data_IF_991948252181
#
_entry.id   IF_991948252181
#
_cell.length_a   1.000
_cell.length_b   1.000
_cell.length_c   1.000
_cell.angle_alpha   90.00
_cell.angle_beta   90.00
_cell.angle_gamma   90.00
#
_symmetry.space_group_name_H-M   'P 1'
#
loop_
_entity.id
_entity.type
_entity.pdbx_description
1 polymer ?
#
# COMPACT_ATOMS: atom_id res chain seq x y z
N UNK A 1 -27.24 13.14 -2.62
CA UNK A 1 -26.73 12.20 -4.49
C UNK A 1 -25.49 12.16 -3.91
N UNK A 2 -24.93 10.48 -3.93
CA UNK A 2 -23.53 10.51 -4.33
C UNK A 2 -22.88 11.20 -5.40
N UNK A 3 -21.47 11.79 -4.86
CA UNK A 3 -21.14 12.85 -6.18
C UNK A 3 -19.24 12.01 -5.74
N UNK A 4 -18.62 12.73 -6.95
CA UNK A 4 -17.18 11.90 -7.18
C UNK A 4 -16.47 12.77 -7.67
N UNK A 5 -15.15 12.94 -6.88
CA UNK A 5 -14.21 14.06 -7.50
C UNK A 5 -13.09 13.50 -7.83
N UNK A 6 -11.99 13.43 -8.89
CA UNK A 6 -10.48 13.08 -8.66
C UNK A 6 -9.63 13.79 -7.17
N UNK A 7 -8.74 12.67 -6.71
CA UNK A 7 -7.84 13.43 -6.07
C UNK A 7 -6.63 14.04 -6.60
N UNK A 8 -6.51 13.25 -7.68
CA UNK A 8 -5.30 14.02 -8.62
C UNK A 8 -5.16 13.30 -10.18
N UNK A 9 -4.29 14.00 -11.12
CA UNK A 9 -4.87 13.85 -12.31
C UNK A 9 -4.29 11.75 -12.45
N UNK A 10 -3.51 11.08 -12.05
CA UNK A 10 -3.31 10.28 -12.07
C UNK A 10 -3.87 9.01 -11.24
N UNK A 11 -4.09 9.25 -10.30
CA UNK A 11 -4.99 8.40 -8.80
C UNK A 11 -6.02 9.13 -8.07
N UNK A 12 -6.75 7.89 -7.34
CA UNK A 12 -7.82 8.31 -6.47
C UNK A 12 -8.67 9.11 -6.84
N UNK A 13 -10.11 8.98 -6.14
CA UNK A 13 -11.26 9.67 -6.17
C UNK A 13 -11.61 10.19 -4.78
N UNK A 14 -12.12 10.68 -4.71
CA UNK A 14 -13.07 11.54 -3.11
C UNK A 14 -14.68 11.04 -3.74
N UNK A 15 -15.52 10.59 -2.55
CA UNK A 15 -16.84 10.41 -2.82
C UNK A 15 -17.61 11.55 -1.62
N UNK A 16 -18.59 12.25 -1.70
CA UNK A 16 -19.39 12.59 -1.04
C UNK A 16 -20.65 12.61 -1.25
N UNK A 17 -21.73 12.96 0.29
CA UNK A 17 -22.67 12.57 0.16
C UNK A 17 -23.55 11.08 0.33
N UNK A 18 -21.81 10.35 0.80
CA UNK A 18 -22.50 8.73 1.28
C UNK A 18 -23.16 8.86 2.79
N UNK A 19 -24.06 8.35 2.68
CA UNK A 19 -24.66 7.97 3.64
C UNK A 19 -25.19 6.71 4.43
N UNK A 20 -25.02 5.72 3.66
CA UNK A 20 -24.62 4.58 4.29
C UNK A 20 -23.39 3.55 2.83
N UNK A 21 -22.33 3.64 3.81
CA UNK A 21 -21.46 2.39 2.99
C UNK A 21 -21.30 1.39 2.46
N UNK A 22 -22.63 0.87 3.03
CA UNK A 22 -22.95 -0.77 2.90
C UNK A 22 -24.15 -1.08 1.33
N UNK A 23 -24.69 0.85 0.88
CA UNK A 23 -25.32 0.72 -0.03
C UNK A 23 -24.86 -0.32 -1.44
N UNK A 24 -25.79 -0.92 -2.30
CA UNK A 24 -25.12 -2.11 -3.24
C UNK A 24 -24.51 -0.73 -4.67
N UNK A 25 -24.81 -0.08 -4.69
CA UNK A 25 -24.87 1.33 -5.62
C UNK A 25 -23.15 1.73 -5.53
N UNK A 26 -23.59 2.29 -4.39
CA UNK A 26 -22.03 2.51 -3.89
C UNK A 26 -20.82 1.80 -3.82
N UNK A 27 -21.21 0.63 -3.27
CA UNK A 27 -20.05 -0.31 -2.82
C UNK A 27 -19.53 -1.00 -4.42
N UNK A 28 -20.63 -0.89 -5.51
CA UNK A 28 -20.16 -1.20 -6.78
C UNK A 28 -19.38 -0.11 -7.46
N UNK A 29 -19.36 1.35 -7.18
CA UNK A 29 -19.03 2.55 -7.65
C UNK A 29 -17.28 2.44 -6.79
N UNK A 30 -17.49 2.07 -5.22
CA UNK A 30 -16.16 1.65 -4.80
C UNK A 30 -15.18 0.16 -5.52
N UNK A 31 -15.86 -0.51 -5.96
CA UNK A 31 -14.95 -1.60 -6.91
C UNK A 31 -14.75 -0.66 -8.40
N UNK A 32 -15.19 -0.20 -9.13
CA UNK A 32 -14.63 0.62 -10.28
C UNK A 32 -13.88 1.44 -10.20
N UNK A 33 -14.46 2.12 -8.99
CA UNK A 33 -12.77 3.51 -8.65
C UNK A 33 -11.71 2.67 -8.37
N UNK A 34 -11.76 1.63 -7.44
CA UNK A 34 -10.52 1.05 -6.67
C UNK A 34 -9.78 0.23 -8.42
N UNK A 35 -10.62 -0.23 -8.59
CA UNK A 35 -9.80 -0.80 -10.37
C UNK A 35 -8.89 0.41 -11.19
N UNK A 36 -9.97 1.73 -11.29
CA UNK A 36 -9.01 2.54 -12.59
C UNK A 36 -8.65 3.49 -12.15
N UNK A 37 -8.62 3.80 -10.03
CA UNK A 37 -8.84 5.15 -9.69
C UNK A 37 -7.72 4.85 -9.01
N UNK A 38 -7.45 3.64 -7.97
CA UNK A 38 -6.52 2.76 -7.52
C UNK A 38 -6.58 3.39 -5.75
N UNK A 39 -7.37 4.68 -5.65
CA UNK A 39 -7.41 4.70 -4.23
C UNK A 39 -9.33 5.49 -4.05
N UNK A 40 -9.84 5.39 -3.18
CA UNK A 40 -10.49 6.30 -3.46
C UNK A 40 -11.35 6.63 -1.63
N UNK A 41 -11.25 7.69 -1.38
CA UNK A 41 -11.85 8.39 0.04
C UNK A 41 -12.85 8.91 0.45
N UNK A 42 -13.60 8.66 1.90
CA UNK A 42 -14.39 9.34 1.75
C UNK A 42 -14.42 10.21 3.01
N UNK A 43 -14.59 11.31 3.13
CA UNK A 43 -14.24 12.02 4.50
C UNK A 43 -15.30 12.20 5.10
N UNK A 44 -15.10 12.20 6.70
CA UNK A 44 -15.90 11.69 7.82
C UNK A 44 -17.13 11.29 8.02
N UNK A 45 -16.85 9.77 7.38
CA UNK A 45 -17.72 8.84 7.30
C UNK A 45 -17.98 8.27 8.89
N UNK A 46 -16.98 8.33 9.74
CA UNK A 46 -17.27 7.83 11.31
C UNK A 46 -17.25 6.45 11.42
N UNK A 47 -16.94 5.33 10.77
CA UNK A 47 -17.48 4.15 10.53
C UNK A 47 -16.66 3.35 11.75
N UNK A 48 -17.67 2.47 12.86
CA UNK A 48 -16.66 1.51 13.83
C UNK A 48 -16.34 0.27 13.14
N UNK A 49 -15.90 -0.17 13.96
CA UNK A 49 -14.95 -1.23 14.09
C UNK A 49 -15.99 -2.41 12.64
N UNK A 50 -17.45 -2.66 13.69
CA UNK A 50 -18.58 -3.89 12.68
C UNK A 50 -18.69 -3.07 11.33
N UNK A 51 -18.87 -1.90 11.08
CA UNK A 51 -19.33 -1.24 9.59
C UNK A 51 -18.20 -1.51 8.71
N UNK A 52 -16.96 -1.44 9.52
CA UNK A 52 -16.11 -1.10 8.83
C UNK A 52 -15.34 -2.84 8.23
N UNK A 53 -15.15 -3.74 8.60
CA UNK A 53 -15.36 -4.85 8.50
C UNK A 53 -16.71 -5.21 7.70
N UNK A 54 -17.65 -5.07 7.63
CA UNK A 54 -18.97 -5.12 6.76
C UNK A 54 -18.41 -4.56 5.44
N UNK A 55 -18.41 -2.91 5.60
CA UNK A 55 -17.53 -2.53 4.34
C UNK A 55 -16.66 -3.25 3.51
N UNK A 56 -15.66 -3.57 4.36
CA UNK A 56 -14.31 -4.44 3.28
C UNK A 56 -14.82 -5.93 3.37
N UNK A 57 -15.78 -6.65 3.61
CA UNK A 57 -16.46 -8.02 3.18
C UNK A 57 -17.33 -7.70 1.68
N UNK A 58 -17.64 -6.42 1.70
CA UNK A 58 -18.57 -5.91 0.43
C UNK A 58 -17.33 -6.27 -0.37
N UNK A 59 -16.05 -5.60 -0.70
CA UNK A 59 -15.21 -5.93 -1.70
C UNK A 59 -14.49 -7.10 -1.38
N UNK A 60 -14.32 -8.45 -0.63
CA UNK A 60 -14.21 -9.19 -1.07
C UNK A 60 -13.47 -9.95 -0.02
N UNK A 61 -12.63 -11.08 0.32
CA UNK A 61 -12.35 -11.68 1.94
C UNK A 61 -11.58 -11.04 2.54
N UNK A 62 -12.06 -10.71 3.54
CA UNK A 62 -10.99 -10.39 4.99
C UNK A 62 -10.00 -10.72 5.25
N UNK A 63 -8.69 -10.79 5.35
CA UNK A 63 -7.47 -11.09 6.23
C UNK A 63 -7.91 -11.64 7.36
N UNK A 64 -7.70 -12.67 8.40
CA UNK A 64 -7.54 -12.81 9.53
C UNK A 64 -6.33 -13.39 9.92
N UNK A 65 -5.55 -12.52 10.70
CA UNK A 65 -4.32 -12.85 11.67
C UNK A 65 -4.24 -13.22 12.92
N UNK A 66 -4.07 -14.63 13.24
CA UNK A 66 -4.46 -14.98 14.62
C UNK A 66 -6.02 -14.75 15.14
N UNK A 67 -7.22 -14.50 14.34
CA UNK A 67 -8.86 -14.46 14.64
C UNK A 67 -8.40 -13.00 14.55
N UNK A 68 -7.86 -12.11 14.32
CA UNK A 68 -8.18 -10.28 14.09
C UNK A 68 -8.11 -10.09 12.86
N UNK A 69 -9.32 -9.41 12.36
CA UNK A 69 -9.48 -9.21 11.17
C UNK A 69 -9.40 -7.67 11.26
N UNK A 70 -9.27 -6.62 11.91
CA UNK A 70 -8.74 -5.22 12.35
C UNK A 70 -7.55 -4.80 13.16
N UNK A 71 -6.77 -4.24 12.25
CA UNK A 71 -5.64 -4.24 13.14
C UNK A 71 -5.55 -2.58 13.32
N UNK A 72 -4.74 -2.58 14.44
CA UNK A 72 -4.36 -1.04 14.96
C UNK A 72 -3.20 -0.70 14.39
N UNK A 73 -3.55 0.89 13.55
CA UNK A 73 -1.87 1.52 13.11
C UNK A 73 -1.27 2.51 13.71
N UNK A 74 -0.66 2.43 14.74
CA UNK A 74 0.23 2.98 15.07
C UNK A 74 1.29 3.19 15.58
N UNK A 75 2.60 4.13 15.31
CA UNK A 75 3.71 3.45 15.83
C UNK A 75 4.00 3.38 17.22
N UNK A 76 3.04 4.14 18.49
CA UNK A 76 3.10 3.96 19.58
C UNK A 76 3.08 2.98 20.16
N UNK A 77 3.58 2.70 21.34
CA UNK A 77 3.82 0.80 21.08
C UNK A 77 2.48 0.64 22.33
N UNK A 78 2.22 1.73 23.23
CA UNK A 78 0.73 1.30 24.12
C UNK A 78 -0.29 0.88 23.31
N UNK A 79 -0.13 1.55 22.14
CA UNK A 79 -1.43 1.35 20.91
C UNK A 79 -1.48 0.26 20.04
N UNK A 80 -0.22 0.05 19.88
CA UNK A 80 0.18 -1.60 19.00
C UNK A 80 0.96 -2.26 19.16
N UNK A 81 0.98 -3.12 19.57
CA UNK A 81 2.11 -4.08 19.35
C UNK A 81 3.04 -4.66 18.13
N UNK A 82 2.44 -4.00 17.57
CA UNK A 82 3.78 -4.38 16.14
C UNK A 82 4.09 -2.84 16.00
N UNK A 83 3.85 -1.77 16.77
CA UNK A 83 4.35 -0.24 16.29
C UNK A 83 5.77 -0.55 15.97
N UNK A 84 7.00 -1.60 16.48
CA UNK A 84 8.08 -1.39 16.16
C UNK A 84 8.67 -1.94 14.35
N UNK A 85 7.99 -2.40 13.90
CA UNK A 85 7.75 -3.02 12.88
C UNK A 85 7.10 -2.23 11.81
N UNK A 86 5.88 -1.18 12.04
CA UNK A 86 5.46 -0.21 11.04
C UNK A 86 6.60 1.30 11.37
N UNK A 87 7.54 1.39 11.58
CA UNK A 87 7.94 2.24 11.34
C UNK A 87 8.59 1.87 9.55
N UNK A 88 8.95 0.53 9.23
CA UNK A 88 9.04 0.42 7.87
C UNK A 88 7.77 1.02 6.71
N UNK A 89 6.63 1.06 7.19
CA UNK A 89 5.78 2.00 6.77
C UNK A 89 5.78 3.78 6.24
N UNK A 90 6.98 3.88 6.55
CA UNK A 90 7.73 5.42 6.37
C UNK A 90 7.97 5.40 4.72
N UNK A 91 8.60 4.13 4.33
CA UNK A 91 9.08 3.80 3.29
C UNK A 91 8.12 3.46 1.82
N UNK A 92 8.20 3.79 1.03
CA UNK A 92 7.28 3.18 0.06
C UNK A 92 7.16 1.42 -0.69
N UNK A 93 6.13 0.93 -0.45
CA UNK A 93 5.97 0.02 -0.43
C UNK A 93 4.40 -0.32 -1.41
N UNK A 94 4.50 -1.69 -1.16
CA UNK A 94 3.11 -2.75 -1.47
C UNK A 94 2.69 -3.51 -0.67
N UNK A 95 1.72 -3.85 0.18
CA UNK A 95 1.33 -4.76 0.83
C UNK A 95 1.73 -6.22 -0.12
N UNK A 96 2.24 -7.46 0.58
CA UNK A 96 1.85 -8.36 0.21
C UNK A 96 2.90 -8.81 -1.21
N UNK A 97 4.14 -8.36 -1.21
CA UNK A 97 4.99 -8.26 -1.95
C UNK A 97 6.08 -9.56 -1.63
N UNK A 98 5.61 -10.70 -0.52
CA UNK A 98 6.72 -11.72 -0.12
C UNK A 98 5.86 -12.28 -0.13
N UNK A 99 4.66 -12.43 -0.41
CA UNK A 99 3.16 -13.51 -0.57
C UNK A 99 3.28 -13.98 -1.54
N UNK A 100 2.86 -15.42 -1.79
CA UNK A 100 2.20 -16.16 -3.29
C UNK A 100 1.68 -15.20 -4.00
N UNK A 101 0.22 -14.98 -3.09
CA UNK A 101 -0.46 -14.20 -3.71
C UNK A 101 -0.86 -12.60 -2.82
N UNK A 102 -0.55 -11.40 -3.33
CA UNK A 102 -0.37 -10.21 -2.48
C UNK A 102 -1.79 -9.69 -2.43
N UNK A 103 -1.84 -9.31 -1.27
CA UNK A 103 -3.19 -8.81 -0.76
C UNK A 103 -3.79 -7.62 -1.72
N UNK A 104 -5.27 -7.78 -2.18
CA UNK A 104 -5.97 -7.24 -2.85
C UNK A 104 -6.25 -5.75 -2.75
N UNK A 105 -6.53 -5.33 -1.72
CA UNK A 105 -7.04 -4.08 -1.12
C UNK A 105 -7.11 -3.53 0.28
N UNK A 106 -6.54 -2.47 0.83
CA UNK A 106 -6.32 -1.89 2.35
C UNK A 106 -7.47 -1.31 2.46
N UNK A 107 -8.23 -0.85 3.39
CA UNK A 107 -9.13 0.15 3.96
C UNK A 107 -8.27 0.51 5.68
N UNK A 108 -8.39 1.79 5.26
CA UNK A 108 -7.82 2.33 6.98
C UNK A 108 -9.11 3.48 7.13
N UNK A 109 -9.51 3.00 8.41
CA UNK A 109 -10.27 4.78 9.08
C UNK A 109 -9.84 5.68 10.23
N UNK A 110 -9.50 6.29 9.99
CA UNK A 110 -8.99 7.42 11.43
C UNK A 110 -9.51 7.16 12.18
N UNK A 111 -9.44 6.65 13.33
CA UNK A 111 -9.91 6.60 15.01
C UNK A 111 -9.27 8.26 15.74
N UNK A 112 -7.90 8.46 15.65
CA UNK A 112 -7.51 9.32 16.07
C UNK A 112 -6.05 10.13 15.06
N UNK A 113 -5.97 11.18 15.08
CA UNK A 113 -5.25 11.99 13.93
C UNK A 113 -3.78 12.79 15.21
N UNK A 114 -2.62 12.45 14.49
CA UNK A 114 -1.56 13.20 14.93
C UNK A 114 -1.82 15.05 15.05
N UNK A 115 -1.31 15.56 15.26
CA UNK A 115 -1.60 16.80 15.38
C UNK A 115 -0.71 17.43 14.28
N UNK A 116 0.31 16.77 13.81
CA UNK A 116 1.06 16.92 13.08
C UNK A 116 1.85 15.91 12.42
N UNK A 117 2.17 15.87 11.06
CA UNK A 117 2.38 15.03 10.04
C UNK A 117 1.51 13.79 10.14
N UNK A 118 1.64 12.24 9.63
CA UNK A 118 1.18 11.38 9.49
C UNK A 118 0.42 11.08 8.83
N UNK A 119 0.68 11.75 7.62
CA UNK A 119 -0.63 11.62 6.74
C UNK A 119 -0.25 10.63 6.02
N UNK A 120 -0.78 10.26 4.59
CA UNK A 120 -0.50 8.93 4.01
C UNK A 120 -0.02 9.29 2.23
N UNK A 121 0.98 8.92 1.91
CA UNK A 121 1.14 9.36 0.53
C UNK A 121 0.59 8.05 -0.17
N UNK A 122 0.08 8.36 -1.41
CA UNK A 122 -0.11 6.96 -2.69
C UNK A 122 0.41 7.34 -3.95
N UNK A 123 1.31 6.51 -4.30
CA UNK A 123 1.48 6.67 -5.89
C UNK A 123 1.30 5.61 -6.33
N UNK A 124 0.43 5.79 -8.11
CA UNK A 124 0.23 4.81 -9.17
C UNK A 124 1.61 4.16 -9.67
N UNK A 125 1.71 2.84 -9.50
CA UNK A 125 2.14 1.77 -10.24
C UNK A 125 2.29 2.34 -11.83
N UNK A 126 0.97 1.92 -12.03
CA UNK A 126 0.43 1.38 -13.12
C UNK A 126 0.39 3.33 -13.99
N UNK A 127 -0.06 4.22 -13.58
CA UNK A 127 0.63 5.58 -14.11
C UNK A 127 1.58 5.53 -14.35
N UNK A 128 2.84 5.35 -13.58
CA UNK A 128 4.39 5.57 -14.09
C UNK A 128 4.64 4.40 -14.73
N UNK A 129 4.05 3.36 -14.70
CA UNK A 129 4.63 2.40 -15.90
C UNK A 129 4.06 2.64 -17.26
N UNK A 130 2.81 3.47 -17.51
CA UNK A 130 2.13 3.53 -18.94
C UNK A 130 3.07 4.75 -19.28
N UNK A 131 3.35 5.86 -18.45
CA UNK A 131 4.79 6.42 -18.61
C UNK A 131 6.06 6.71 -19.23
N UNK A 132 6.61 5.23 -18.70
CA UNK A 132 7.98 4.82 -19.21
C UNK A 132 8.06 5.00 -20.99
N UNK A 133 9.33 5.18 -21.34
CA UNK A 133 9.73 5.09 -22.59
C UNK A 133 9.39 3.94 -23.01
N UNK A 134 8.82 3.12 -24.23
CA UNK A 134 8.44 2.32 -25.09
C UNK A 134 10.09 1.72 -24.70
N UNK A 135 11.45 1.40 -25.04
CA UNK A 135 12.48 1.15 -24.59
C UNK A 135 12.47 0.69 -23.70
N UNK A 136 12.10 1.25 -22.49
CA UNK A 136 12.31 0.96 -20.53
C UNK A 136 10.93 -0.16 -19.83
N UNK A 137 9.71 0.26 -20.94
CA UNK A 137 9.06 -0.74 -20.63
C UNK A 137 8.94 -2.38 -21.03
N UNK A 138 10.19 -2.49 -22.73
CA UNK A 138 10.30 -3.83 -23.21
C UNK A 138 11.53 -3.97 -22.06
N UNK A 139 12.13 -3.56 -21.36
CA UNK A 139 13.49 -4.25 -21.00
C UNK A 139 13.00 -4.00 -19.20
N UNK A 140 12.24 -3.85 -19.09
CA UNK A 140 11.68 -3.96 -17.53
C UNK A 140 10.84 -5.10 -17.70
N UNK A 141 9.92 -5.64 -19.10
CA UNK A 141 9.08 -6.45 -18.85
C UNK A 141 10.19 -7.79 -18.97
N UNK A 142 11.13 -7.75 -18.56
CA UNK A 142 11.70 -9.39 -18.68
C UNK A 142 12.79 -9.64 -17.21
N UNK A 143 12.64 -8.05 -16.12
CA UNK A 143 12.99 -8.47 -15.14
C UNK A 143 12.44 -9.42 -14.24
N UNK A 144 13.07 -9.60 -13.17
CA UNK A 144 12.63 -9.75 -11.83
C UNK A 144 13.63 -9.47 -10.58
N UNK A 145 12.75 -9.41 -9.72
CA UNK A 145 13.15 -8.93 -8.67
C UNK A 145 12.87 -9.94 -7.48
N UNK A 146 13.82 -9.68 -6.43
CA UNK A 146 13.83 -10.61 -5.20
C UNK A 146 12.91 -9.68 -4.09
N UNK A 147 11.99 -9.69 -3.57
CA UNK A 147 11.56 -9.17 -2.35
C UNK A 147 11.66 -9.94 -1.21
N UNK A 148 12.29 -9.36 0.15
CA UNK A 148 12.25 -9.46 1.20
C UNK A 148 11.76 -8.43 2.65
N UNK A 149 11.95 -9.43 3.78
CA UNK A 149 11.44 -8.32 4.76
C UNK A 149 12.77 -7.91 5.61
N UNK A 150 13.69 -8.37 5.12
CA UNK A 150 15.45 -7.68 5.40
C UNK A 150 15.32 -6.67 4.74
N UNK A 151 15.46 -6.43 3.50
CA UNK A 151 15.41 -5.21 2.49
C UNK A 151 14.90 -4.12 2.97
N UNK A 152 13.40 -4.03 3.73
CA UNK A 152 12.69 -3.05 3.95
C UNK A 152 13.02 -2.80 5.42
N UNK A 153 13.44 -3.70 6.20
CA UNK A 153 13.88 -3.33 7.91
C UNK A 153 15.22 -2.96 7.73
N UNK A 154 16.21 -3.02 6.68
CA UNK A 154 17.38 -2.31 6.63
C UNK A 154 17.38 -0.92 6.21
N UNK A 155 15.91 -0.24 5.66
CA UNK A 155 15.88 0.81 5.66
C UNK A 155 15.59 1.56 7.17
N UNK A 156 15.25 1.29 7.91
CA UNK A 156 15.03 1.29 9.70
C UNK A 156 15.53 1.05 10.01
N UNK A 157 16.44 -0.22 10.30
CA UNK A 157 17.52 -0.14 10.91
C UNK A 157 18.86 -0.26 9.96
N UNK A 158 19.54 0.40 8.95
CA UNK A 158 20.59 -0.38 8.42
C UNK A 158 22.15 -0.96 8.92
N UNK A 159 22.31 -0.95 10.34
CA UNK A 159 23.02 -1.89 10.93
C UNK A 159 22.34 -3.14 12.49
N UNK A 160 21.83 -3.71 12.17
CA UNK A 160 20.96 -4.45 12.42
C UNK A 160 21.97 -5.79 13.54
N UNK A 161 21.81 -5.54 14.89
CA UNK A 161 22.76 -7.12 15.48
C UNK A 161 22.63 -8.24 14.40
N UNK A 162 23.36 -9.07 14.93
CA UNK A 162 23.13 -10.61 14.49
C UNK A 162 21.95 -11.49 14.64
N UNK A 163 20.95 -11.16 15.62
CA UNK A 163 20.08 -11.99 16.58
C UNK A 163 19.23 -11.42 15.88
N UNK A 164 18.70 -9.99 15.42
CA UNK A 164 17.99 -9.06 14.89
C UNK A 164 17.73 -9.54 13.09
N UNK A 165 19.06 -9.62 12.49
CA UNK A 165 19.50 -9.80 11.02
C UNK A 165 18.60 -11.46 10.85
N UNK A 166 19.30 -12.45 11.83
CA UNK A 166 18.95 -14.07 11.69
C UNK A 166 17.26 -13.79 11.63
N UNK A 167 16.93 -13.04 12.72
CA UNK A 167 15.25 -13.41 12.57
C UNK A 167 14.36 -12.74 11.28
N UNK A 168 15.00 -11.21 10.63
CA UNK A 168 14.46 -11.11 9.46
C UNK A 168 14.38 -12.48 8.13
N UNK A 169 15.84 -12.97 8.41
CA UNK A 169 16.37 -13.80 7.75
C UNK A 169 15.62 -15.28 7.54
N UNK A 170 14.60 -15.36 8.60
CA UNK A 170 13.95 -16.71 8.75
C UNK A 170 12.62 -16.10 8.03
N UNK A 171 11.97 -14.86 7.57
CA UNK A 171 11.14 -14.38 6.76
C UNK A 171 11.27 -15.03 4.95
N UNK A 172 10.31 -15.57 4.54
CA UNK A 172 10.53 -15.74 3.19
C UNK A 172 10.90 -14.73 2.43
N UNK A 173 11.20 -14.80 1.44
CA UNK A 173 11.72 -14.19 -0.03
C UNK A 173 11.20 -14.77 -0.94
N UNK A 174 10.87 -13.98 -1.62
CA UNK A 174 10.08 -13.99 -3.28
C UNK A 174 9.99 -13.19 -4.48
N UNK A 175 10.40 -13.92 -5.47
CA UNK A 175 11.13 -13.59 -6.64
C UNK A 175 9.98 -13.25 -8.02
N UNK A 176 9.39 -12.07 -7.88
CA UNK A 176 8.39 -11.67 -8.97
C UNK A 176 9.14 -10.83 -9.95
N UNK A 177 7.62 -11.04 -11.47
CA UNK A 177 8.35 -9.78 -12.11
C UNK A 177 8.47 -8.10 -11.68
N UNK A 178 9.39 -7.69 -12.04
CA UNK A 178 9.64 -6.25 -12.08
C UNK A 178 7.94 -5.41 -12.56
N UNK A 179 7.36 -5.87 -14.09
CA UNK A 179 6.50 -5.46 -14.67
C UNK A 179 5.17 -6.91 -14.38
N UNK A 180 4.38 -6.32 -13.23
CA UNK A 180 3.04 -7.08 -13.17
C UNK A 180 2.59 -7.06 -14.36
N UNK A 181 1.70 -8.50 -15.33
CA UNK A 181 1.19 -8.23 -16.08
C UNK A 181 -0.29 -8.08 -14.99
N UNK A 182 -1.56 -7.66 -14.76
CA UNK A 182 -2.57 -8.27 -14.44
C UNK A 182 -3.60 -8.66 -15.58
N UNK A 183 -4.58 -9.96 -15.13
CA UNK A 183 -5.23 -10.45 -15.72
C UNK A 183 -6.25 -9.40 -16.70
N UNK A 184 -6.44 -8.87 -16.13
CA UNK A 184 -7.04 -7.39 -16.52
C UNK A 184 -6.79 -6.33 -17.49
N UNK A 185 -5.16 -7.12 -18.22
CA UNK A 185 -4.20 -6.89 -19.05
C UNK A 185 -3.53 -4.71 -18.31
N UNK A 186 -3.93 -4.71 -17.53
CA UNK A 186 -2.94 -3.70 -16.62
C UNK A 186 -1.69 -3.98 -16.11
N UNK A 187 -0.82 -3.57 -16.31
CA UNK A 187 0.55 -3.59 -15.86
C UNK A 187 1.21 -2.46 -14.62
N UNK A 188 1.47 -3.06 -13.80
CA UNK A 188 2.43 -2.09 -12.67
C UNK A 188 3.41 -2.70 -12.65
N UNK A 189 4.51 -1.78 -11.79
CA UNK A 189 5.99 -1.81 -11.70
C UNK A 189 5.80 -1.91 -9.87
N UNK A 190 6.38 -3.47 -9.57
CA UNK A 190 6.61 -4.58 -8.53
C UNK A 190 8.00 -3.76 -7.87
N UNK A 191 7.85 -2.65 -7.30
CA UNK A 191 9.06 -1.82 -6.46
C UNK A 191 8.52 -1.72 -4.88
N UNK A 192 9.60 -0.64 -4.29
CA UNK A 192 9.47 -0.54 -3.14
C UNK A 192 10.47 -1.08 -1.79
N UNK A 193 9.99 -0.73 -0.65
CA UNK A 193 10.98 -1.19 0.29
C UNK A 193 11.44 -2.58 0.70
N UNK A 194 10.82 -3.41 0.18
CA UNK A 194 10.95 -4.65 0.19
C UNK A 194 11.75 -5.32 -0.98
N UNK A 195 11.89 -4.67 -2.36
CA UNK A 195 12.69 -4.91 -3.20
C UNK A 195 14.11 -5.05 -2.76
N UNK A 196 14.88 -6.12 -3.05
CA UNK A 196 16.12 -6.25 -2.66
C UNK A 196 17.01 -6.21 -3.52
N UNK A 197 16.87 -6.78 -4.45
CA UNK A 197 18.08 -6.63 -5.85
C UNK A 197 17.00 -7.72 -7.29
N UNK A 198 17.88 -6.89 -8.23
CA UNK A 198 17.27 -7.64 -9.50
C UNK A 198 18.19 -8.65 -10.02
N UNK A 199 17.18 -9.86 -10.31
CA UNK A 199 17.74 -11.30 -10.68
C UNK A 199 18.72 -11.29 -11.78
N UNK A 200 20.29 -11.69 -11.05
CA UNK A 200 21.44 -12.08 -12.34
C UNK A 200 21.82 -10.87 -12.58
N UNK A 201 21.61 -9.82 -12.17
CA UNK A 201 22.16 -7.88 -12.40
C UNK A 201 23.41 -8.01 -11.03
N UNK A 202 24.66 -7.17 -11.61
CA UNK A 202 25.53 -6.70 -10.44
C UNK A 202 24.80 -6.37 -9.64
N UNK A 203 25.42 -5.97 -8.22
CA UNK A 203 24.48 -5.13 -6.95
C UNK A 203 24.84 -4.11 -6.94
N UNK A 204 25.29 -3.10 -7.48
CA UNK A 204 25.67 -1.85 -7.69
C UNK A 204 24.15 -1.58 -8.96
N UNK A 205 24.53 -1.82 -10.11
CA UNK A 205 23.93 -2.04 -11.15
C UNK A 205 22.27 -2.20 -10.85
N UNK A 206 21.64 -2.88 -9.64
CA UNK A 206 20.82 -3.37 -9.62
C UNK A 206 19.60 -2.46 -8.47
N UNK A 207 20.74 -1.95 -7.44
CA UNK A 207 20.66 -0.74 -6.90
C UNK A 207 20.11 0.67 -7.11
N UNK A 208 21.01 0.96 -8.29
CA UNK A 208 20.96 2.16 -8.86
C UNK A 208 19.62 1.89 -9.92
N UNK A 209 19.59 0.73 -10.70
CA UNK A 209 18.44 0.75 -10.90
C UNK A 209 16.87 0.50 -10.56
N UNK A 210 16.83 -0.06 -9.05
CA UNK A 210 15.10 0.03 -7.81
C UNK A 210 15.24 1.22 -7.48
N UNK A 211 16.06 1.90 -7.26
CA UNK A 211 16.14 3.48 -6.36
C UNK A 211 15.55 4.48 -7.36
N UNK A 212 16.28 4.57 -9.03
CA UNK A 212 15.64 5.26 -10.61
C UNK A 212 13.96 4.85 -10.36
N UNK A 213 14.14 3.79 -10.15
CA UNK A 213 12.46 3.16 -10.78
C UNK A 213 11.58 3.92 -9.71
N UNK A 214 11.81 3.66 -8.27
CA UNK A 214 11.38 4.68 -7.30
C UNK A 214 11.14 5.71 -7.39
N UNK A 215 12.36 6.44 -7.62
CA UNK A 215 11.98 8.01 -7.90
C UNK A 215 11.13 8.62 -8.95
N UNK A 216 11.57 7.53 -10.24
CA UNK A 216 10.06 7.42 -11.40
C UNK A 216 9.16 7.54 -10.70
N UNK A 217 8.82 5.79 -10.08
CA UNK A 217 7.37 6.20 -9.71
C UNK A 217 6.38 7.21 -8.49
N UNK A 218 7.59 7.60 -7.51
CA UNK A 218 6.58 8.44 -6.83
C UNK A 218 7.18 10.27 -7.11
N UNK A 219 7.09 10.24 -8.01
CA UNK A 219 7.10 11.35 -8.69
C UNK A 219 6.00 12.34 -8.28
N UNK A 220 5.46 13.48 -8.07
CA UNK A 220 4.40 14.27 -7.89
C UNK A 220 3.44 13.90 -8.68
N UNK A 221 3.31 13.89 -10.06
CA UNK A 221 2.55 13.45 -11.56
C UNK A 221 1.90 12.21 -11.17
N UNK A 222 2.40 11.58 -10.14
CA UNK A 222 1.99 9.64 -10.14
C UNK A 222 1.28 9.79 -8.53
N UNK A 223 1.58 11.09 -8.00
CA UNK A 223 1.61 10.94 -6.14
C UNK A 223 0.35 11.70 -5.66
N UNK A 224 -0.45 11.24 -4.52
CA UNK A 224 -1.47 12.12 -3.56
C UNK A 224 -1.15 11.84 -2.53
N UNK A 225 -0.99 12.57 -1.48
CA UNK A 225 -0.89 12.79 -0.35
C UNK A 225 -2.28 12.92 0.38
N UNK A 226 -2.59 12.37 1.04
CA UNK A 226 -3.79 12.28 2.18
C UNK A 226 -3.70 12.83 3.62
N UNK A 227 -4.01 14.15 4.03
CA UNK A 227 -3.83 14.03 5.30
C UNK A 227 -5.20 14.02 5.98
N UNK A 228 -5.11 12.98 7.13
CA UNK A 228 -6.16 12.30 7.83
C UNK A 228 -6.98 13.34 8.63
N UNK A 229 -8.26 13.22 8.57
CA UNK A 229 -9.15 14.11 9.57
C UNK A 229 -9.80 12.64 10.45
N UNK A 230 -10.19 12.59 11.62
CA UNK A 230 -11.14 11.47 12.36
C UNK A 230 -12.46 11.43 11.64
N UNK A 231 -12.58 10.00 11.48
CA UNK A 231 -13.58 9.60 10.85
C UNK A 231 -13.57 9.36 8.92
N UNK A 232 -12.41 9.57 8.70
CA UNK A 232 -11.94 9.39 7.41
C UNK A 232 -11.99 8.06 7.20
N UNK A 233 -12.47 7.37 6.14
CA UNK A 233 -12.64 6.45 5.17
C UNK A 233 -11.18 6.39 4.07
N UNK A 234 -10.52 5.65 3.94
CA UNK A 234 -9.32 5.60 2.82
C UNK A 234 -9.41 4.09 2.19
N UNK A 235 -9.66 3.46 0.97
CA UNK A 235 -9.48 2.51 0.82
C UNK A 235 -8.24 2.55 -0.69
N UNK A 236 -7.22 1.64 -0.93
CA UNK A 236 -6.21 1.50 -2.10
C UNK A 236 -5.93 0.07 -2.68
N UNK A 237 -6.13 -0.12 -3.93
CA UNK A 237 -5.47 -1.15 -4.43
C UNK A 237 -4.04 -1.43 -4.39
N UNK A 238 -3.64 -2.86 -3.77
CA UNK A 238 -2.36 -2.76 -3.71
C UNK A 238 -1.95 -4.04 -4.78
N UNK A 239 -2.87 -3.72 -5.68
CA UNK A 239 -1.94 -4.54 -7.10
C UNK A 239 -0.95 -3.66 -8.14
N UNK A 240 -1.05 -2.05 -7.56
CA UNK A 240 -0.56 -1.14 -8.13
C UNK A 240 -0.53 0.38 -7.69
N UNK A 241 -0.81 0.42 -6.07
CA UNK A 241 -0.23 1.44 -5.19
C UNK A 241 0.30 1.39 -4.31
N UNK A 242 1.33 2.18 -4.95
CA UNK A 242 2.86 2.12 -3.42
C UNK A 242 2.04 3.54 -2.54
N UNK A 243 2.69 3.28 -1.36
CA UNK A 243 2.35 3.75 -0.48
C UNK A 243 2.84 3.96 0.80
N UNK A 244 2.94 5.14 1.54
CA UNK A 244 3.35 5.19 2.83
C UNK A 244 3.17 6.07 3.60
N UNK A 245 3.33 5.90 5.06
CA UNK A 245 2.78 6.99 6.69
C UNK A 245 3.99 8.11 6.00
N UNK A 246 3.76 9.31 5.88
CA UNK A 246 4.16 10.24 6.20
C UNK A 246 4.99 10.25 8.38
N UNK A 247 5.78 10.61 8.91
CA UNK A 247 6.67 10.51 10.19
C UNK A 247 5.29 11.74 10.78
N UNK A 248 5.26 11.53 11.97
CA UNK A 248 4.53 11.67 13.19
C UNK A 248 5.09 11.32 14.37
N UNK A 249 4.94 11.88 15.79
CA UNK A 249 5.55 11.75 17.10
C UNK A 249 4.94 10.94 17.18
N UNK A 250 6.21 9.34 17.56
CA UNK A 250 5.44 7.99 18.32
C UNK A 250 4.88 8.07 19.36
N UNK A 251 4.96 9.22 20.33
CA UNK A 251 4.05 9.39 21.25
C UNK A 251 2.76 10.02 20.93
N UNK A 252 2.49 10.31 19.43
CA UNK A 252 1.24 10.52 19.19
C UNK A 252 0.47 10.08 19.52
N UNK A 253 -1.39 9.88 19.91
CA UNK A 253 -2.58 9.81 20.00
C UNK A 253 -3.21 8.54 18.56
N UNK A 254 -2.30 8.97 17.64
CA UNK A 254 -2.45 8.48 15.87
C UNK A 254 -2.64 6.79 16.17
N UNK A 255 -3.74 7.08 15.42
CA UNK A 255 -5.00 5.55 15.58
C UNK A 255 -5.39 5.30 14.60
N UNK A 256 -5.45 4.48 13.17
CA UNK A 256 -5.62 3.85 12.35
C UNK A 256 -6.41 2.74 12.56
N UNK A 257 -7.78 1.97 12.06
CA UNK A 257 -7.76 0.82 11.90
C UNK A 257 -7.73 0.43 10.59
N UNK A 258 -7.23 -1.05 10.19
CA UNK A 258 -6.85 -1.78 9.26
C UNK A 258 -7.48 -2.66 9.24
N UNK A 259 -8.36 -2.72 8.03
CA UNK A 259 -8.55 -4.31 7.31
C UNK A 259 -8.17 -4.40 5.97
N UNK A 260 -8.07 -5.86 5.47
CA UNK A 260 -7.34 -6.04 4.58
C UNK A 260 -7.76 -7.18 3.81
N UNK A 261 -8.43 -6.93 2.58
CA UNK A 261 -8.82 -7.95 1.51
C UNK A 261 -7.98 -8.59 0.93
N UNK A 262 -8.32 -10.48 1.05
CA UNK A 262 -7.46 -11.29 1.07
C UNK A 262 -7.46 -11.08 -1.24
N UNK A 263 -6.11 -11.44 -1.46
CA UNK A 263 -5.50 -11.27 -3.26
C UNK A 263 -6.23 -12.27 -3.69
N UNK A 264 -6.48 -12.25 -5.08
CA UNK A 264 -7.10 -13.21 -5.88
C UNK A 264 -6.24 -13.83 -7.29
N UNK A 265 -4.90 -12.96 -7.34
CA UNK A 265 -4.11 -12.99 -8.73
C UNK A 265 -2.78 -13.11 -8.08
N UNK A 266 -1.85 -14.30 -8.52
CA UNK A 266 -0.43 -14.27 -8.26
C UNK A 266 0.14 -13.05 -9.03
N UNK A 267 1.36 -13.01 -8.26
CA UNK A 267 2.09 -12.08 -9.44
C UNK A 267 3.14 -13.06 -11.35
N UNK A 268 2.98 -12.36 -11.65
CA UNK A 268 2.66 -13.46 -12.98
C UNK A 268 4.19 -12.78 -13.65
#
# INVERSE_FOLDING_TARGET
>A
MIESKALSPALGVEFTGVTDPLDDSFVHRCAEALKWRGVLLVRGLHLDDERQLAFSRRLGEVVALNGQEIFPISINPEKSRTAKYLKGAFFWHLDGTTDDVPVKATTLTAREVAMTGGGTDFASTYAAYEALPEKDRERYASLRVVHSFEAAQRLVNPDPGEQELAAWRTQPTHEVSLVWRRRDGRRSLVTGATADHVVGMDPGDSRALLEELLDWTTQERFRHTHDWAVGDLVVWDNTGILHRALPYDENSERLLHRTTVVGDEAFA
#
